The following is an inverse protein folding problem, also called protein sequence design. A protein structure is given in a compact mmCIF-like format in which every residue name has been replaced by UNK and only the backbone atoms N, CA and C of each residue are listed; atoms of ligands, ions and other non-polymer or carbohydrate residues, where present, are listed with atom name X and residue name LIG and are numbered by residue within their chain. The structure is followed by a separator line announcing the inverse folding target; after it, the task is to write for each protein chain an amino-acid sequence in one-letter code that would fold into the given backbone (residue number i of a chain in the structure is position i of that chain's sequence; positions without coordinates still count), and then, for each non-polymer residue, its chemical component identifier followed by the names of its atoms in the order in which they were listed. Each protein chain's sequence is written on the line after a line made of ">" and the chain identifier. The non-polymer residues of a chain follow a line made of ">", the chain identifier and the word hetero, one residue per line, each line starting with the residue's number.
data_IF_172440536882
#
_entry.id   IF_172440536882
#
_cell.length_a   1.000
_cell.length_b   1.000
_cell.length_c   1.000
_cell.angle_alpha   90.00
_cell.angle_beta   90.00
_cell.angle_gamma   90.00
#
_symmetry.space_group_name_H-M   'P 1'
#
loop_
_entity.id
_entity.type
_entity.pdbx_description
1 polymer ?
#
# COMPACT_ATOMS: atom_id res chain seq x y z
N UNK A 1 5.47 12.40 24.82
CA UNK A 1 5.22 11.49 25.17
C UNK A 1 4.91 12.07 27.14
N UNK A 2 3.67 12.24 27.04
CA UNK A 2 3.11 12.43 28.53
C UNK A 2 3.59 11.32 29.89
N UNK A 3 4.59 11.64 30.40
CA UNK A 3 5.13 10.81 31.24
C UNK A 3 4.58 9.65 32.36
N UNK A 4 3.47 9.99 32.49
CA UNK A 4 1.90 9.24 33.75
C UNK A 4 1.66 7.98 32.51
N UNK A 5 1.48 7.84 31.35
CA UNK A 5 0.51 7.14 30.46
C UNK A 5 1.31 6.18 29.98
N UNK A 6 3.35 6.14 29.46
CA UNK A 6 3.60 5.46 29.33
C UNK A 6 4.82 4.82 30.50
N UNK A 7 4.79 2.92 30.83
CA UNK A 7 5.89 2.83 31.46
C UNK A 7 6.69 2.01 31.32
N UNK A 8 8.35 1.92 31.02
CA UNK A 8 9.51 1.53 30.44
C UNK A 8 9.49 -0.12 30.55
N UNK A 9 9.59 -0.89 30.29
CA UNK A 9 9.86 -2.39 30.26
C UNK A 9 11.72 -2.69 30.12
N UNK A 10 11.78 -3.97 31.18
CA UNK A 10 12.89 -4.47 31.45
C UNK A 10 13.52 -5.40 30.29
N UNK A 11 13.66 -4.23 28.86
CA UNK A 11 13.91 -5.41 27.21
C UNK A 11 15.59 -4.76 27.48
N UNK A 12 16.46 -5.24 26.27
CA UNK A 12 17.56 -4.68 25.74
C UNK A 12 17.25 -3.03 25.19
N UNK A 13 16.15 -3.05 24.44
CA UNK A 13 15.79 -1.82 23.25
C UNK A 13 14.58 -1.16 24.42
N UNK A 14 14.36 -0.46 24.63
CA UNK A 14 13.07 0.57 24.58
C UNK A 14 11.57 -0.28 24.71
N UNK A 15 10.72 -0.80 25.04
CA UNK A 15 9.38 -1.01 25.23
C UNK A 15 8.78 -0.05 25.99
N UNK A 16 7.17 0.31 25.82
CA UNK A 16 6.41 1.07 26.59
C UNK A 16 5.53 0.40 26.74
N UNK A 17 4.79 0.45 27.80
CA UNK A 17 3.56 -0.31 28.14
C UNK A 17 2.48 0.69 28.03
N UNK A 18 1.26 1.16 27.66
CA UNK A 18 0.68 2.15 27.44
C UNK A 18 -0.19 1.90 28.26
N UNK A 19 -0.95 2.82 29.37
CA UNK A 19 -2.09 3.30 30.54
C UNK A 19 -3.25 3.42 29.33
N UNK A 20 -3.73 2.57 28.10
CA UNK A 20 -4.79 2.59 27.39
C UNK A 20 -6.31 2.36 28.11
N UNK A 21 -6.35 1.51 29.30
CA UNK A 21 -7.71 0.91 29.86
C UNK A 21 -8.26 2.08 30.41
N UNK A 22 -7.62 2.64 31.18
CA UNK A 22 -8.15 4.07 32.04
C UNK A 22 -8.02 5.35 31.55
N UNK A 23 -7.52 5.53 29.56
CA UNK A 23 -7.58 6.88 29.10
C UNK A 23 -8.85 7.14 28.53
N UNK A 24 -9.03 8.54 29.34
CA UNK A 24 -10.43 9.62 28.68
C UNK A 24 -10.34 9.72 27.42
N UNK A 25 -11.48 9.92 26.79
CA UNK A 25 -11.16 10.27 25.30
C UNK A 25 -10.03 10.93 24.61
N UNK A 26 -9.80 11.81 25.76
CA UNK A 26 -8.28 13.36 25.26
C UNK A 26 -7.11 12.26 25.29
N UNK A 27 -7.14 11.32 26.07
CA UNK A 27 -5.51 10.64 26.50
C UNK A 27 -5.97 9.54 25.04
N UNK A 28 -6.60 9.00 24.53
CA UNK A 28 -6.90 8.42 23.43
C UNK A 28 -6.17 8.94 22.41
N UNK A 29 -6.72 9.91 22.31
CA UNK A 29 -6.77 10.84 20.96
C UNK A 29 -5.35 11.62 21.38
N UNK A 30 -4.23 12.31 22.30
CA UNK A 30 -2.86 12.24 22.86
C UNK A 30 -2.05 11.05 22.37
N UNK A 31 -2.51 9.82 22.80
CA UNK A 31 -1.84 8.28 22.60
C UNK A 31 -1.66 8.61 20.86
N UNK A 32 -2.74 8.34 20.50
CA UNK A 32 -2.70 8.21 18.99
C UNK A 32 -1.97 9.21 18.04
N UNK A 33 -1.91 10.47 18.82
CA UNK A 33 -1.08 11.50 18.21
C UNK A 33 0.40 11.61 18.48
N UNK A 34 0.81 11.04 19.56
CA UNK A 34 2.14 10.82 20.19
C UNK A 34 3.13 9.92 19.65
N UNK A 35 1.97 8.68 19.27
CA UNK A 35 2.84 7.49 18.72
C UNK A 35 2.38 7.58 16.76
N UNK A 36 2.06 8.93 16.58
CA UNK A 36 1.58 8.57 15.07
C UNK A 36 1.00 7.57 14.17
N UNK A 37 0.28 6.81 15.08
CA UNK A 37 -0.65 5.79 14.49
C UNK A 37 -1.84 6.12 13.57
N UNK A 38 -1.87 7.22 13.54
CA UNK A 38 -3.01 8.03 12.92
C UNK A 38 -4.77 7.35 13.04
N UNK A 39 -4.89 6.77 14.60
CA UNK A 39 -6.52 6.19 14.59
C UNK A 39 -6.89 7.19 15.31
N UNK A 40 -8.27 7.23 14.51
CA UNK A 40 -9.61 7.99 15.13
C UNK A 40 -9.69 7.78 16.81
N UNK A 41 -11.11 8.61 17.42
CA UNK A 41 -11.04 8.26 18.74
C UNK A 41 -12.03 6.73 18.54
N UNK A 42 -12.76 6.92 17.41
CA UNK A 42 -13.89 5.45 17.64
C UNK A 42 -13.05 4.26 17.67
N UNK A 43 -11.69 4.54 16.69
CA UNK A 43 -10.53 3.13 15.92
C UNK A 43 -9.72 3.54 17.84
N UNK A 44 -9.65 4.12 18.52
CA UNK A 44 -8.74 4.13 19.61
C UNK A 44 -9.80 3.60 20.63
N UNK A 45 -10.99 3.80 20.48
CA UNK A 45 -12.50 3.22 21.96
C UNK A 45 -12.50 1.98 21.51
N UNK A 46 -12.28 1.36 20.43
CA UNK A 46 -12.42 -0.21 20.18
C UNK A 46 -10.93 -0.94 20.68
N UNK A 47 -9.74 -0.08 20.54
CA UNK A 47 -8.64 -1.07 20.65
C UNK A 47 -8.46 -0.70 22.37
N UNK A 48 -9.04 0.08 23.03
CA UNK A 48 -8.93 0.23 24.25
C UNK A 48 -9.84 -1.02 25.15
N UNK A 49 -11.39 -1.00 23.97
CA UNK A 49 -11.93 -2.10 24.45
C UNK A 49 -11.84 -3.51 24.28
N UNK A 50 -10.76 -3.91 23.42
CA UNK A 50 -9.90 -4.51 23.39
C UNK A 50 -9.03 -5.10 24.43
N UNK A 51 -8.26 -4.31 24.90
CA UNK A 51 -7.44 -4.22 25.75
C UNK A 51 -8.24 -4.49 27.34
N UNK A 52 -9.20 -3.93 27.21
CA UNK A 52 -9.70 -4.00 28.65
C UNK A 52 -10.16 -5.43 28.62
N UNK A 53 -10.92 -5.95 27.83
CA UNK A 53 -11.64 -7.49 27.94
C UNK A 53 -10.26 -8.66 28.08
N UNK A 54 -8.83 -8.04 27.62
CA UNK A 54 -7.66 -8.92 27.71
C UNK A 54 -7.45 -8.78 29.36
N UNK A 55 -8.03 -7.94 29.58
CA UNK A 55 -6.95 -7.51 31.16
C UNK A 55 -5.57 -6.91 31.36
N UNK A 56 -5.13 -6.41 30.22
CA UNK A 56 -3.50 -5.82 30.47
C UNK A 56 -3.71 -4.40 29.20
N UNK A 57 -3.08 -3.73 29.42
CA UNK A 57 -2.33 -3.06 28.74
C UNK A 57 -1.56 -3.25 27.50
N UNK A 58 -1.62 -2.58 26.00
CA UNK A 58 -0.61 -2.94 25.19
C UNK A 58 0.80 -2.42 25.61
N UNK A 59 1.59 -2.64 24.89
CA UNK A 59 2.67 -2.36 24.30
C UNK A 59 2.58 -1.11 22.71
N UNK A 60 3.45 -0.30 23.14
CA UNK A 60 3.63 0.58 21.77
C UNK A 60 3.56 0.04 20.80
N UNK A 61 4.64 -1.31 20.85
CA UNK A 61 4.98 -2.37 19.27
C UNK A 61 3.70 -2.52 18.85
N UNK A 62 2.36 -2.93 20.01
CA UNK A 62 1.16 -3.59 19.85
C UNK A 62 0.24 -2.62 18.95
N UNK A 63 0.26 -1.12 19.57
CA UNK A 63 -0.30 -0.07 18.94
C UNK A 63 -0.08 0.64 17.84
N UNK A 64 1.43 0.23 17.46
CA UNK A 64 2.34 0.20 16.34
C UNK A 64 1.49 -0.69 15.23
N UNK A 65 1.48 -1.92 15.55
CA UNK A 65 1.17 -3.10 15.19
C UNK A 65 -0.68 -3.04 14.22
N UNK A 66 -1.35 -2.77 15.23
CA UNK A 66 -2.75 -1.92 15.37
C UNK A 66 -2.67 -0.87 14.30
N UNK A 67 -2.35 0.37 14.53
CA UNK A 67 -2.31 1.60 13.77
C UNK A 67 -1.91 1.29 12.43
N UNK A 68 -0.71 0.29 11.79
CA UNK A 68 -0.40 -0.25 10.73
C UNK A 68 -1.02 -0.91 9.32
N UNK A 69 -1.74 -2.18 10.52
CA UNK A 69 -3.18 -2.87 10.21
C UNK A 69 -4.36 -2.27 10.00
N UNK A 70 -4.39 -1.76 10.88
CA UNK A 70 -6.07 -0.48 10.70
C UNK A 70 -5.71 0.66 8.95
N UNK A 71 -4.48 1.01 8.96
CA UNK A 71 -4.72 2.13 8.36
C UNK A 71 -5.08 2.44 6.92
N UNK A 72 -5.51 3.23 6.30
CA UNK A 72 -6.44 3.02 5.01
C UNK A 72 -5.69 2.68 3.70
N UNK A 73 -4.54 2.58 3.55
CA UNK A 73 -3.72 2.06 2.85
C UNK A 73 -3.41 0.52 2.65
N UNK A 74 -3.70 -0.01 4.07
CA UNK A 74 -3.53 -1.31 4.36
C UNK A 74 -5.11 -1.92 4.34
N UNK A 75 -5.90 -1.32 4.89
CA UNK A 75 -7.74 -1.76 5.25
C UNK A 75 -8.43 -1.93 3.80
N UNK A 76 -8.07 -0.78 3.42
CA UNK A 76 -9.04 -0.29 2.04
C UNK A 76 -10.12 0.07 3.04
N UNK A 77 -10.52 1.07 3.91
CA UNK A 77 -11.68 1.19 4.27
C UNK A 77 -13.09 1.89 3.66
N UNK A 78 -12.09 3.01 2.74
CA UNK A 78 -12.79 3.26 1.38
C UNK A 78 -13.59 2.57 0.74
N UNK A 79 -12.72 1.55 -0.08
CA UNK A 79 -13.64 0.69 -0.73
C UNK A 79 -13.79 -0.26 -0.07
N UNK A 80 -14.23 -0.67 0.90
CA UNK A 80 -15.62 -1.57 1.88
C UNK A 80 -16.26 -0.96 2.42
N UNK A 81 -16.49 0.74 2.35
CA UNK A 81 -17.25 1.26 3.41
C UNK A 81 -18.69 1.30 2.47
N UNK A 82 -20.02 1.64 3.50
CA UNK A 82 -21.10 1.92 2.83
C UNK A 82 -21.30 3.13 2.39
N UNK A 83 -21.50 3.01 1.01
CA UNK A 83 -21.56 4.56 -0.02
C UNK A 83 -23.07 5.10 -0.31
N UNK A 84 -23.81 6.30 0.14
CA UNK A 84 -24.82 6.60 0.20
C UNK A 84 -24.67 7.82 -0.57
N UNK A 85 -25.28 7.67 -2.06
CA UNK A 85 -25.10 8.99 -2.96
C UNK A 85 -26.23 8.88 -3.86
N UNK A 86 -26.51 9.96 -4.02
CA UNK A 86 -28.24 10.01 -5.07
C UNK A 86 -29.24 9.19 -4.72
N UNK A 87 -29.83 9.27 -3.56
CA UNK A 87 -30.60 7.92 -2.83
C UNK A 87 -30.10 6.79 -3.11
N UNK A 88 -28.64 6.36 -3.88
CA UNK A 88 -28.37 4.88 -4.12
C UNK A 88 -27.72 4.63 -2.89
N UNK A 89 -27.68 3.27 -2.48
CA UNK A 89 -26.49 2.24 -1.55
C UNK A 89 -25.80 1.92 -2.23
N UNK A 90 -24.62 1.75 -2.16
CA UNK A 90 -23.48 0.94 -2.55
C UNK A 90 -22.52 0.43 -1.26
N UNK A 91 -22.64 -1.08 -1.23
CA UNK A 91 -22.14 -2.00 -0.37
C UNK A 91 -20.81 -2.07 -0.65
N UNK A 92 -19.54 -1.36 -0.69
CA UNK A 92 -18.49 -1.86 -0.77
C UNK A 92 -18.25 -1.55 -2.44
N UNK A 93 -17.43 -0.37 -2.55
CA UNK A 93 -16.67 0.01 -4.14
C UNK A 93 -16.24 -1.24 -4.84
N UNK A 94 -15.27 -1.84 -4.01
CA UNK A 94 -14.32 -3.08 -4.49
C UNK A 94 -15.71 -4.33 -4.58
N UNK A 95 -16.26 -4.51 -3.93
CA UNK A 95 -17.18 -5.41 -3.89
C UNK A 95 -18.30 -5.29 -5.09
N UNK A 96 -19.17 -3.96 -5.20
CA UNK A 96 -19.85 -3.73 -5.83
C UNK A 96 -19.70 -3.64 -7.62
N UNK A 97 -18.73 -2.85 -7.73
CA UNK A 97 -17.95 -2.52 -8.90
C UNK A 97 -16.80 -3.45 -9.94
N UNK A 98 -16.30 -4.21 -9.06
CA UNK A 98 -14.80 -4.75 -9.43
C UNK A 98 -14.88 -6.49 -9.26
N UNK A 99 -15.49 -6.58 -8.14
CA UNK A 99 -15.50 -8.50 -7.75
C UNK A 99 -16.64 -8.92 -8.14
N UNK A 100 -18.01 -8.61 -8.35
CA UNK A 100 -18.92 -8.96 -8.81
C UNK A 100 -19.37 -8.56 -10.38
N UNK A 101 -18.82 -7.77 -10.92
CA UNK A 101 -18.37 -7.44 -12.11
C UNK A 101 -17.11 -8.60 -13.00
N UNK A 102 -16.63 -9.04 -12.12
CA UNK A 102 -15.64 -10.24 -12.40
C UNK A 102 -16.36 -11.71 -12.58
N UNK A 103 -17.28 -11.43 -11.54
CA UNK A 103 -17.78 -13.38 -10.83
C UNK A 103 -19.00 -13.33 -12.15
N UNK A 104 -19.25 -11.81 -12.66
CA UNK A 104 -21.03 -11.89 -13.37
C UNK A 104 -20.12 -12.25 -15.08
N UNK A 105 -18.71 -11.81 -15.04
CA UNK A 105 -18.13 -12.58 -16.55
C UNK A 105 -17.91 -13.71 -16.61
N UNK A 106 -17.49 -13.93 -15.32
CA UNK A 106 -16.67 -15.85 -14.94
C UNK A 106 -15.54 -16.09 -15.88
N UNK A 107 -14.79 -14.87 -16.75
CA UNK A 107 -14.02 -15.91 -17.54
C UNK A 107 -13.36 -17.00 -17.35
N UNK A 108 -12.99 -17.86 -18.01
CA UNK A 108 -12.51 -19.26 -18.38
C UNK A 108 -10.91 -19.25 -17.56
N UNK A 109 -10.33 -18.12 -18.45
CA UNK A 109 -8.76 -17.85 -18.00
C UNK A 109 -8.64 -17.42 -16.69
N UNK A 110 -9.53 -16.44 -16.05
CA UNK A 110 -9.07 -16.04 -14.66
C UNK A 110 -9.02 -17.48 -13.74
N UNK A 111 -7.43 -17.34 -13.56
CA UNK A 111 -7.26 -18.54 -12.37
C UNK A 111 -7.05 -18.41 -11.20
N UNK A 112 -6.60 -17.15 -10.43
CA UNK A 112 -6.88 -16.91 -9.51
C UNK A 112 -6.63 -15.39 -9.55
N UNK A 113 -7.96 -14.90 -8.70
CA UNK A 113 -7.96 -13.41 -8.45
C UNK A 113 -8.86 -13.21 -7.55
N UNK A 114 -8.76 -12.08 -6.59
CA UNK A 114 -9.10 -11.34 -5.29
C UNK A 114 -8.47 -12.39 -4.26
N UNK A 115 -8.01 -13.55 -4.52
CA UNK A 115 -7.69 -14.29 -3.41
C UNK A 115 -6.05 -14.27 -2.36
N UNK A 116 -4.92 -13.37 -3.80
CA UNK A 116 -3.42 -13.83 -3.43
C UNK A 116 -3.41 -12.33 -3.74
N UNK A 117 -1.53 -11.90 -3.68
CA UNK A 117 -1.11 -10.25 -4.11
C UNK A 117 -0.96 -10.17 -5.52
N UNK A 118 -0.86 -11.29 -6.32
CA UNK A 118 -1.28 -10.74 -7.74
C UNK A 118 -2.22 -11.47 -8.15
N UNK A 119 -3.02 -10.88 -9.64
CA UNK A 119 -4.12 -11.47 -10.51
C UNK A 119 -2.97 -12.88 -11.44
N UNK A 120 -3.87 -13.65 -11.50
CA UNK A 120 -3.32 -14.92 -12.76
C UNK A 120 -4.50 -15.77 -13.48
N UNK A 121 -3.56 -15.37 -14.91
CA UNK A 121 -4.49 -16.07 -15.76
C UNK A 121 -4.25 -17.14 -16.21
N UNK A 122 -4.90 -17.98 -16.52
CA UNK A 122 -4.57 -18.85 -17.56
C UNK A 122 -3.77 -19.03 -18.98
N UNK A 123 -2.75 -19.25 -19.09
CA UNK A 123 -2.12 -18.69 -20.90
C UNK A 123 -1.99 -20.54 -21.30
N UNK A 124 -0.80 -20.37 -22.33
CA UNK A 124 -0.68 -21.68 -22.93
C UNK A 124 0.37 -22.29 -22.42
N UNK A 125 -0.19 -23.67 -22.97
CA UNK A 125 0.46 -24.84 -22.33
C UNK A 125 1.02 -25.22 -21.26
N UNK A 126 -0.40 -24.80 -20.27
CA UNK A 126 0.27 -25.31 -19.05
C UNK A 126 0.67 -24.19 -18.11
N UNK A 127 1.32 -23.09 -18.55
CA UNK A 127 1.33 -21.80 -18.01
C UNK A 127 0.27 -20.94 -17.72
N UNK A 128 0.40 -20.18 -16.66
CA UNK A 128 -0.39 -18.58 -16.43
C UNK A 128 0.75 -17.92 -16.28
N UNK A 129 -0.04 -16.56 -16.43
CA UNK A 129 0.42 -15.52 -16.50
C UNK A 129 0.24 -14.17 -14.95
N UNK A 130 1.17 -14.17 -14.08
CA UNK A 130 0.88 -13.04 -12.96
C UNK A 130 0.82 -12.03 -13.63
N UNK A 131 0.06 -11.23 -13.17
CA UNK A 131 -0.15 -9.59 -13.20
C UNK A 131 -0.15 -8.95 -11.72
N UNK A 132 0.84 -8.09 -11.51
CA UNK A 132 0.70 -6.81 -10.25
C UNK A 132 0.69 -5.88 -10.45
N UNK A 133 -0.09 -4.75 -10.24
CA UNK A 133 0.56 -3.46 -10.35
C UNK A 133 0.27 -2.74 -8.72
N UNK A 134 1.45 -1.71 -8.85
CA UNK A 134 1.01 -1.37 -7.51
C UNK A 134 1.38 0.58 -7.42
N UNK A 135 1.30 1.08 -6.64
CA UNK A 135 1.75 2.81 -6.55
C UNK A 135 2.44 3.00 -5.38
N UNK A 136 3.25 4.05 -5.84
CA UNK A 136 4.46 4.50 -4.84
C UNK A 136 4.28 5.88 -4.49
N UNK A 137 3.49 6.85 -4.87
CA UNK A 137 3.29 7.93 -5.21
C UNK A 137 3.92 8.84 -3.46
N UNK A 138 3.92 9.07 -2.81
CA UNK A 138 3.93 9.37 -1.75
C UNK A 138 5.55 9.72 -1.19
N UNK A 139 6.14 8.37 -1.39
CA UNK A 139 7.67 8.31 -1.17
C UNK A 139 8.33 8.69 -2.07
N UNK A 140 7.44 8.73 -3.43
CA UNK A 140 8.27 9.38 -4.45
C UNK A 140 8.21 10.77 -4.95
N UNK A 141 7.46 11.03 -4.49
CA UNK A 141 7.24 12.75 -4.64
C UNK A 141 8.09 13.37 -3.30
N UNK A 142 8.35 12.71 -2.20
CA UNK A 142 9.72 13.06 -1.17
C UNK A 142 10.88 12.78 -1.27
N UNK A 143 11.18 11.74 -2.04
CA UNK A 143 12.56 10.51 -2.01
C UNK A 143 12.33 10.10 -3.38
N UNK A 144 12.52 10.42 -4.53
CA UNK A 144 12.41 10.01 -5.91
C UNK A 144 12.84 8.82 -6.36
N UNK A 145 14.23 8.90 -5.81
CA UNK A 145 14.83 7.44 -6.28
C UNK A 145 14.54 6.10 -5.70
N UNK A 146 14.89 6.07 -4.17
CA UNK A 146 14.08 5.34 -3.26
C UNK A 146 12.99 4.91 -3.41
N UNK A 147 12.25 6.30 -3.23
CA UNK A 147 10.34 5.67 -3.21
C UNK A 147 9.87 4.77 -4.98
N UNK A 148 10.71 5.19 -6.25
CA UNK A 148 10.68 4.38 -7.06
C UNK A 148 11.09 3.27 -7.12
N UNK A 149 11.83 2.90 -6.93
CA UNK A 149 13.24 2.07 -7.01
C UNK A 149 12.17 0.78 -6.09
N UNK A 150 11.65 1.01 -5.00
CA UNK A 150 11.11 0.27 -3.83
C UNK A 150 9.57 -0.34 -4.45
N UNK A 151 9.16 0.86 -5.16
CA UNK A 151 7.71 0.13 -6.17
C UNK A 151 8.18 -0.94 -7.00
N UNK A 152 9.08 -0.69 -7.73
CA UNK A 152 9.38 -1.72 -8.57
C UNK A 152 9.71 -3.16 -7.58
N UNK A 153 10.50 -3.03 -6.62
CA UNK A 153 11.16 -4.20 -5.97
C UNK A 153 9.81 -4.87 -5.05
N UNK A 154 8.18 -4.20 -4.95
CA UNK A 154 7.19 -4.77 -4.30
C UNK A 154 6.74 -5.58 -5.16
N UNK A 155 6.35 -4.87 -6.20
CA UNK A 155 5.80 -5.72 -7.40
C UNK A 155 6.70 -6.64 -7.93
N UNK A 156 7.57 -7.31 -8.07
CA UNK A 156 8.54 -8.05 -8.64
C UNK A 156 8.20 -8.65 -7.30
N UNK A 157 8.71 -8.59 -6.06
CA UNK A 157 8.30 -9.69 -5.03
C UNK A 157 6.54 -10.08 -4.55
N UNK A 158 5.60 -9.46 -4.90
CA UNK A 158 4.42 -9.84 -4.91
C UNK A 158 4.46 -10.72 -6.50
N UNK A 159 4.71 -10.62 -6.99
CA UNK A 159 4.81 -12.02 -8.33
C UNK A 159 5.51 -12.86 -7.68
N UNK A 160 6.70 -13.12 -7.09
CA UNK A 160 7.41 -14.20 -6.45
C UNK A 160 6.68 -15.06 -5.95
N UNK A 161 5.74 -13.80 -5.14
CA UNK A 161 4.87 -14.74 -4.13
C UNK A 161 3.66 -16.02 -4.06
N UNK A 162 3.41 -15.25 -5.55
CA UNK A 162 2.47 -16.30 -6.11
C UNK A 162 3.40 -17.32 -6.51
N UNK A 163 4.69 -17.75 -6.65
CA UNK A 163 5.45 -18.88 -7.06
C UNK A 163 5.67 -18.57 -8.86
N UNK A 164 5.33 -17.12 -9.37
CA UNK A 164 5.68 -16.42 -10.78
C UNK A 164 7.05 -16.30 -10.84
N UNK A 165 7.54 -16.37 -12.06
CA UNK A 165 8.78 -15.96 -12.29
C UNK A 165 8.67 -14.51 -12.71
N UNK A 166 9.27 -13.61 -12.55
CA UNK A 166 8.81 -12.16 -12.84
C UNK A 166 9.78 -12.25 -14.44
N UNK A 167 9.25 -11.45 -15.73
CA UNK A 167 9.93 -11.89 -16.95
C UNK A 167 9.66 -9.95 -17.28
N UNK A 168 9.34 -9.60 -17.00
CA UNK A 168 8.34 -7.96 -17.06
C UNK A 168 8.42 -7.36 -16.28
N UNK A 169 8.20 -6.14 -16.54
CA UNK A 169 8.16 -4.69 -15.64
C UNK A 169 7.49 -3.85 -16.56
N UNK A 170 6.30 -2.92 -16.02
CA UNK A 170 6.01 -1.51 -16.75
C UNK A 170 5.29 -0.98 -15.53
N UNK A 171 5.45 0.78 -15.96
CA UNK A 171 5.19 1.65 -15.48
C UNK A 171 4.00 2.67 -16.39
N UNK A 172 3.08 3.39 -15.20
CA UNK A 172 2.20 4.64 -15.49
C UNK A 172 3.15 5.75 -14.35
N UNK A 173 3.36 6.74 -15.28
CA UNK A 173 4.11 8.17 -14.71
C UNK A 173 3.51 8.90 -14.72
N UNK A 174 3.13 9.99 -13.54
CA UNK A 174 2.07 11.08 -13.85
C UNK A 174 3.19 12.12 -12.75
N UNK A 175 3.73 13.06 -13.51
CA UNK A 175 4.29 14.78 -12.76
C UNK A 175 3.68 15.58 -13.02
N UNK A 176 4.55 16.40 -12.49
CA UNK A 176 4.18 18.26 -13.11
C UNK A 176 4.86 18.36 -14.35
N UNK A 177 4.16 19.72 -14.76
CA UNK A 177 5.70 20.25 -16.10
C UNK A 177 6.97 20.04 -16.07
N UNK A 178 7.96 19.61 -16.63
CA UNK A 178 9.61 19.68 -16.36
C UNK A 178 9.67 21.12 -16.40
N UNK A 179 9.03 22.17 -17.01
CA UNK A 179 9.96 23.53 -16.93
C UNK A 179 8.63 24.15 -16.25
N UNK A 180 8.15 23.47 -15.38
CA UNK A 180 7.19 24.32 -13.68
C UNK A 180 7.89 25.67 -13.42
N UNK A 181 6.91 26.36 -13.40
CA UNK A 181 7.61 27.75 -12.56
C UNK A 181 8.41 27.51 -10.91
N UNK A 182 9.12 28.00 -10.55
CA UNK A 182 9.66 27.64 -9.07
C UNK A 182 8.84 28.75 -8.45
N UNK A 183 8.80 29.72 -8.78
CA UNK A 183 7.81 31.21 -8.06
C UNK A 183 6.49 30.70 -7.62
N UNK A 184 5.84 29.53 -8.50
CA UNK A 184 4.83 29.02 -8.01
C UNK A 184 4.61 27.57 -7.51
N UNK A 185 6.05 26.89 -7.30
CA UNK A 185 6.09 26.15 -6.71
C UNK A 185 5.28 25.79 -4.62
N UNK A 186 4.76 25.10 -4.71
CA UNK A 186 4.10 25.42 -3.09
C UNK A 186 5.27 24.90 -2.59
N UNK A 187 5.19 25.62 -0.84
CA UNK A 187 6.48 25.14 0.07
C UNK A 187 6.33 24.12 0.11
N UNK A 188 7.90 23.43 0.27
CA UNK A 188 7.66 21.45 0.79
C UNK A 188 7.82 20.69 -0.26
N UNK A 189 7.43 21.19 -1.23
CA UNK A 189 7.09 20.45 -2.44
C UNK A 189 8.64 20.34 -4.14
N UNK A 190 9.08 19.05 -3.96
CA UNK A 190 9.52 19.22 -4.99
C UNK A 190 9.77 19.57 -6.28
N UNK A 191 10.12 20.53 -7.07
CA UNK A 191 9.99 20.42 -8.58
C UNK A 191 10.86 19.10 -9.24
N UNK A 192 9.06 19.49 -10.35
CA UNK A 192 8.51 18.01 -11.08
C UNK A 192 9.95 17.65 -11.64
N UNK A 193 10.98 18.42 -12.02
CA UNK A 193 11.87 18.15 -13.02
C UNK A 193 13.15 17.01 -12.41
N UNK A 194 13.23 17.44 -11.13
CA UNK A 194 14.31 16.44 -9.95
C UNK A 194 12.97 15.31 -9.71
N UNK A 195 11.82 15.34 -9.42
CA UNK A 195 11.02 14.06 -9.10
C UNK A 195 11.01 13.35 -10.54
N UNK A 196 10.85 13.48 -11.30
CA UNK A 196 11.06 12.95 -12.98
C UNK A 196 12.35 12.25 -13.03
N UNK A 197 13.24 12.81 -12.74
CA UNK A 197 14.91 12.43 -13.00
C UNK A 197 15.25 10.93 -12.50
N UNK A 198 14.54 11.12 -11.12
CA UNK A 198 15.02 10.39 -9.45
C UNK A 198 13.66 8.92 -9.58
N UNK A 199 12.82 9.53 -10.15
CA UNK A 199 11.88 7.90 -10.43
C UNK A 199 12.23 7.67 -11.65
N UNK A 200 12.18 7.94 -12.70
CA UNK A 200 12.79 7.14 -13.65
C UNK A 200 14.35 6.24 -13.82
N UNK A 201 15.52 7.16 -12.89
CA UNK A 201 16.96 6.56 -12.35
C UNK A 201 16.42 5.15 -11.25
N UNK A 202 15.43 5.32 -10.84
CA UNK A 202 14.77 4.81 -9.43
C UNK A 202 14.49 3.30 -10.10
N UNK A 203 13.43 3.77 -11.06
CA UNK A 203 12.88 2.42 -11.58
C UNK A 203 13.65 1.21 -12.59
N UNK A 204 14.83 2.55 -13.05
CA UNK A 204 15.46 1.67 -14.18
C UNK A 204 16.58 0.84 -13.10
N UNK A 205 17.35 1.77 -12.06
CA UNK A 205 18.17 0.58 -10.76
C UNK A 205 17.65 -0.51 -10.65
N UNK A 206 16.63 -0.68 -9.84
CA UNK A 206 16.20 -1.53 -9.64
C UNK A 206 15.43 -2.58 -10.79
N UNK A 207 15.50 -2.36 -11.58
CA UNK A 207 15.04 -3.34 -13.02
C UNK A 207 16.14 -4.09 -13.24
N UNK A 208 16.87 -3.14 -13.82
CA UNK A 208 18.25 -3.58 -14.41
C UNK A 208 19.11 -4.53 -13.61
N UNK A 209 19.28 -4.08 -12.34
CA UNK A 209 19.79 -4.89 -11.39
C UNK A 209 19.29 -6.18 -11.14
N UNK A 210 17.87 -6.26 -11.04
CA UNK A 210 17.08 -7.41 -10.90
C UNK A 210 16.99 -8.30 -12.61
N UNK A 211 17.68 -7.84 -13.67
CA UNK A 211 17.76 -8.72 -15.10
C UNK A 211 16.11 -8.14 -15.36
N UNK A 212 15.47 -7.48 -15.10
CA UNK A 212 14.03 -7.46 -15.52
C UNK A 212 13.61 -6.52 -16.54
N UNK A 213 13.58 -6.17 -17.59
CA UNK A 213 13.09 -5.11 -18.81
C UNK A 213 12.03 -4.31 -18.29
N UNK A 214 11.76 -3.17 -17.92
CA UNK A 214 10.34 -2.44 -18.59
C UNK A 214 9.86 -2.28 -20.02
N UNK A 215 9.01 -3.11 -20.11
CA UNK A 215 8.73 -3.51 -21.46
C UNK A 215 7.60 -2.45 -22.01
N UNK A 216 6.92 -1.79 -21.36
CA UNK A 216 5.91 -0.54 -21.46
C UNK A 216 5.57 0.05 -20.41
N UNK A 217 4.73 1.47 -20.74
CA UNK A 217 4.50 2.48 -20.15
C UNK A 217 4.10 3.17 -20.63
N UNK A 218 3.35 4.52 -19.60
CA UNK A 218 2.87 5.58 -19.70
C UNK A 218 3.53 6.47 -19.22
N UNK A 219 4.02 8.06 -19.93
CA UNK A 219 4.33 8.94 -18.96
C UNK A 219 3.59 10.32 -19.10
N UNK A 220 2.66 10.84 -18.43
CA UNK A 220 1.71 12.36 -18.88
C UNK A 220 2.57 13.24 -17.89
N UNK A 221 2.32 14.42 -18.42
CA UNK A 221 2.76 15.64 -17.37
C UNK A 221 1.53 16.64 -17.48
N UNK A 222 1.38 16.79 -16.29
CA UNK A 222 -0.08 17.96 -16.07
C UNK A 222 0.27 18.75 -14.68
N UNK A 223 -0.56 19.61 -14.66
CA UNK A 223 0.21 20.43 -13.14
C UNK A 223 -0.57 19.85 -12.12
N UNK A 224 -1.86 18.87 -12.54
CA UNK A 224 -2.56 18.59 -11.30
C UNK A 224 -1.15 17.43 -10.51
N UNK A 225 -0.34 17.22 -11.06
CA UNK A 225 0.61 16.44 -10.60
C UNK A 225 1.88 16.94 -9.69
N UNK A 226 1.45 18.65 -9.56
CA UNK A 226 2.69 19.08 -8.74
C UNK A 226 2.13 19.03 -7.09
N UNK A 227 3.57 18.77 -6.35
CA UNK A 227 3.30 18.02 -5.39
C UNK A 227 2.59 16.92 -4.48
N UNK A 228 1.84 16.06 -5.85
CA UNK A 228 1.83 14.81 -6.01
C UNK A 228 1.93 13.92 -6.78
N UNK A 229 2.75 12.92 -7.58
CA UNK A 229 2.73 12.56 -8.53
C UNK A 229 2.61 10.94 -8.35
N UNK A 230 1.93 10.32 -9.60
CA UNK A 230 1.83 8.96 -10.00
C UNK A 230 3.09 8.25 -10.40
N UNK A 231 2.85 6.93 -9.45
CA UNK A 231 4.14 6.64 -9.74
C UNK A 231 3.59 4.95 -9.56
N UNK A 232 2.90 4.51 -11.04
CA UNK A 232 2.89 3.10 -11.25
C UNK A 232 3.90 2.37 -11.23
N UNK A 233 3.94 0.69 -10.42
CA UNK A 233 4.83 0.22 -11.14
C UNK A 233 4.13 -1.17 -11.21
N UNK A 234 4.18 -2.03 -11.85
CA UNK A 234 3.72 -2.96 -12.18
C UNK A 234 4.66 -4.30 -12.53
N UNK A 235 4.66 -5.56 -12.63
CA UNK A 235 5.33 -6.74 -13.15
C UNK A 235 4.52 -8.16 -13.31
N UNK A 236 4.93 -8.73 -14.55
CA UNK A 236 4.58 -9.65 -15.09
C UNK A 236 5.12 -10.89 -14.75
N UNK A 237 4.84 -11.88 -14.69
CA UNK A 237 5.27 -13.29 -14.16
C UNK A 237 4.66 -14.45 -14.90
N UNK A 238 5.77 -15.20 -15.26
CA UNK A 238 5.15 -16.89 -15.59
C UNK A 238 4.72 -17.92 -14.86
N UNK A 239 4.34 -18.38 -14.88
CA UNK A 239 3.80 -19.58 -13.59
C UNK A 239 3.47 -21.02 -14.25
N UNK A 240 4.50 -22.15 -14.02
CA UNK A 240 3.74 -23.15 -14.44
C UNK A 240 2.36 -23.45 -13.25
N UNK A 241 1.35 -23.77 -14.23
CA UNK A 241 0.03 -24.17 -13.25
C UNK A 241 -0.10 -25.04 -12.17
N UNK A 242 0.96 -26.04 -12.67
CA UNK A 242 1.34 -27.33 -11.77
C UNK A 242 1.93 -27.09 -10.74
N UNK A 243 2.76 -25.85 -10.35
CA UNK A 243 3.50 -25.73 -9.47
C UNK A 243 2.76 -24.46 -8.68
N UNK A 244 1.88 -24.20 -8.78
CA UNK A 244 0.92 -23.27 -8.07
C UNK A 244 -0.08 -23.65 -6.62
N UNK A 245 0.51 -23.37 -5.47
CA UNK A 245 0.02 -24.22 -4.23
C UNK A 245 -1.13 -22.96 -3.44
N UNK A 246 -1.96 -23.38 -3.73
CA UNK A 246 -3.11 -22.41 -2.67
C UNK A 246 -3.07 -22.44 -0.91
N UNK A 247 -3.04 -21.75 -0.23
CA UNK A 247 -3.22 -21.50 0.85
C UNK A 247 -1.90 -22.61 1.60
N UNK A 248 -0.81 -21.96 1.40
CA UNK A 248 0.65 -22.61 2.10
C UNK A 248 0.73 -22.37 3.25
N UNK A 249 0.46 -23.96 3.93
CA UNK A 249 0.35 -23.70 5.77
C UNK A 249 1.95 -24.10 6.24
N UNK A 250 2.55 -23.26 7.14
CA UNK A 250 3.56 -23.37 7.50
C UNK A 250 4.07 -24.38 8.06
#
# INVERSE_FOLDING_TARGET
>A
MTASLYFRRKTTFPIFEINLREATDRQLLEISRELGIGLNLQEMKAVQEYFRNKGRNPTDVELQTIGQTWSEHCFHKTFKSKIRMNGKEIDGLFETYIEKAAEKMNPRWCFSVFEDNAGIIRFDKGYGIAIKVETHNHPSAIEPFGGAATGVGGVIRDILGVWADPIACTDVLGFGPIDFDYEKLPPGVKHPKYVYIGVVAGIGSYGNNMGIPTVNGAIYFDESYVGNVVVYCGCIGLLPLKKFRKSVKP
#
